data_IF_615566384973
#
_entry.id   IF_615566384973
#
_cell.length_a   1.000
_cell.length_b   1.000
_cell.length_c   1.000
_cell.angle_alpha   90.00
_cell.angle_beta   90.00
_cell.angle_gamma   90.00
#
_symmetry.space_group_name_H-M   'P 1'
#
loop_
_entity.id
_entity.type
_entity.pdbx_description
1 polymer ?
#
# COMPACT_ATOMS: atom_id res chain seq x y z
N UNK A 1 10.21 6.86 4.29
CA UNK A 1 9.81 5.68 3.78
C UNK A 1 8.82 5.18 5.10
N UNK A 2 7.49 4.30 4.52
CA UNK A 2 7.16 3.73 5.59
C UNK A 2 8.18 2.32 6.13
N UNK A 3 8.16 2.34 7.27
CA UNK A 3 8.96 1.31 8.43
C UNK A 3 8.55 0.04 7.60
N UNK A 4 7.27 -0.18 7.46
CA UNK A 4 6.50 -1.24 6.63
C UNK A 4 6.65 -1.61 5.54
N UNK A 5 6.89 -0.85 4.84
CA UNK A 5 7.35 -0.39 3.32
C UNK A 5 7.54 -2.30 2.67
N UNK A 6 8.91 -2.66 3.34
CA UNK A 6 9.54 -4.05 3.25
C UNK A 6 8.42 -5.05 2.80
N UNK A 7 8.04 -5.27 4.24
CA UNK A 7 7.09 -6.39 4.96
C UNK A 7 5.74 -5.89 4.04
N UNK A 8 5.22 -5.15 3.70
CA UNK A 8 3.96 -4.84 2.86
C UNK A 8 3.88 -5.28 1.47
N UNK A 9 5.21 -4.64 0.60
CA UNK A 9 5.37 -4.86 -0.59
C UNK A 9 6.06 -6.20 -1.05
N UNK A 10 7.11 -6.77 -0.14
CA UNK A 10 7.32 -8.16 -0.29
C UNK A 10 5.93 -9.28 -0.09
N UNK A 11 4.84 -9.39 0.92
CA UNK A 11 3.50 -9.35 1.24
C UNK A 11 2.84 -9.42 -0.38
N UNK A 12 3.09 -8.11 -0.96
CA UNK A 12 1.99 -7.70 -2.09
C UNK A 12 2.64 -8.46 -3.55
N UNK A 13 4.29 -9.28 -3.33
CA UNK A 13 5.09 -9.23 -4.21
C UNK A 13 4.87 -8.00 -5.35
N UNK A 14 5.60 -6.69 -4.85
CA UNK A 14 5.32 -5.86 -5.42
C UNK A 14 4.42 -5.23 -6.70
N UNK A 15 2.74 -5.32 -5.92
CA UNK A 15 1.56 -5.16 -6.74
C UNK A 15 1.00 -4.38 -5.75
N UNK A 16 0.26 -3.48 -6.31
CA UNK A 16 -1.68 -2.65 -5.41
C UNK A 16 -1.68 -3.82 -5.24
N UNK A 17 -2.25 -3.48 -3.81
CA UNK A 17 -3.09 -4.28 -3.40
C UNK A 17 -4.85 -4.61 -4.06
N UNK A 18 -5.06 -3.09 -4.26
CA UNK A 18 -6.16 -3.07 -4.90
C UNK A 18 -6.59 -3.05 -6.64
N UNK A 19 -5.77 -2.98 -7.53
CA UNK A 19 -5.57 -3.32 -8.53
C UNK A 19 -4.89 -4.57 -9.28
N UNK A 20 -3.79 -4.90 -8.14
CA UNK A 20 -2.79 -6.05 -8.71
C UNK A 20 -1.76 -5.28 -10.07
N UNK A 21 -1.87 -3.81 -10.39
CA UNK A 21 -0.83 -3.90 -10.80
C UNK A 21 0.60 -3.64 -10.12
N UNK A 22 1.33 -3.81 -10.76
CA UNK A 22 2.81 -4.12 -10.17
C UNK A 22 3.79 -2.86 -10.48
N UNK A 23 4.49 -2.28 -9.34
CA UNK A 23 4.97 -1.76 -9.13
C UNK A 23 6.58 -1.30 -10.33
N UNK A 24 7.21 -2.47 -11.04
CA UNK A 24 7.90 -2.60 -12.09
C UNK A 24 7.46 -1.67 -13.31
N UNK A 25 5.97 -1.54 -13.84
CA UNK A 25 5.31 -0.95 -14.98
C UNK A 25 5.53 0.96 -14.50
N UNK A 26 5.44 0.96 -13.52
CA UNK A 26 5.26 2.34 -12.83
C UNK A 26 6.53 2.87 -12.49
N UNK A 27 7.75 2.42 -12.44
CA UNK A 27 9.11 2.91 -12.23
C UNK A 27 8.93 3.53 -11.20
N UNK A 28 8.23 3.76 -10.00
CA UNK A 28 8.55 4.04 -8.76
C UNK A 28 7.80 3.51 -7.70
N UNK A 29 8.29 3.55 -6.71
CA UNK A 29 7.82 2.60 -5.57
C UNK A 29 6.42 3.06 -4.79
N UNK A 30 5.45 2.39 -4.70
CA UNK A 30 4.21 2.43 -4.27
C UNK A 30 4.07 2.96 -2.89
N UNK A 31 3.40 3.58 -2.03
CA UNK A 31 2.92 3.69 -0.73
C UNK A 31 2.65 2.85 0.16
N UNK A 32 2.53 2.96 1.21
CA UNK A 32 1.98 2.28 2.59
C UNK A 32 0.82 2.68 3.10
N UNK A 33 -0.32 2.78 2.68
CA UNK A 33 -1.39 3.00 3.06
C UNK A 33 -2.21 1.98 4.07
N UNK A 34 -3.05 3.05 4.86
CA UNK A 34 -4.53 2.03 5.88
C UNK A 34 -5.32 1.78 5.32
N UNK A 35 -5.98 0.40 5.01
CA UNK A 35 -6.89 0.40 4.45
C UNK A 35 -8.41 1.00 5.08
N UNK A 36 -8.07 0.41 6.89
CA UNK A 36 -9.07 1.94 7.45
C UNK A 36 -8.35 2.95 7.86
N UNK A 37 -8.85 4.19 7.29
CA UNK A 37 -7.89 5.29 7.61
C UNK A 37 -7.82 5.25 9.10
N UNK A 38 -6.75 6.17 9.35
CA UNK A 38 -6.58 6.39 11.29
C UNK A 38 -7.56 7.13 11.69
N UNK A 39 -8.54 8.57 10.91
CA UNK A 39 -9.68 8.96 11.27
C UNK A 39 -10.84 8.61 10.90
N UNK A 40 -10.80 6.80 10.88
CA UNK A 40 -11.86 5.93 11.64
C UNK A 40 -11.18 4.94 12.55
N UNK A 41 -10.14 5.16 13.16
CA UNK A 41 -9.59 4.47 14.25
C UNK A 41 -9.01 3.33 13.56
N UNK A 42 -8.34 3.08 12.55
CA UNK A 42 -8.10 2.29 11.60
C UNK A 42 -6.45 1.90 12.83
N UNK A 43 -6.25 0.80 12.81
CA UNK A 43 -4.93 0.45 13.68
C UNK A 43 -3.64 0.65 12.81
N UNK A 44 -2.16 0.66 13.25
CA UNK A 44 -1.49 0.83 12.69
C UNK A 44 -0.95 -0.69 12.91
N UNK A 45 -1.88 -1.95 12.49
CA UNK A 45 -1.39 -3.32 12.11
C UNK A 45 -1.04 -4.03 10.89
N UNK A 46 -0.06 -4.59 10.65
CA UNK A 46 0.24 -5.19 9.27
C UNK A 46 -0.89 -5.76 8.55
N UNK A 47 -2.36 -6.01 9.20
CA UNK A 47 -3.43 -7.16 8.57
C UNK A 47 -4.45 -5.12 8.11
N UNK A 48 -3.74 -4.03 8.66
CA UNK A 48 -4.51 -2.75 8.18
C UNK A 48 -4.11 -1.96 7.11
N UNK A 49 -2.24 -2.21 7.04
CA UNK A 49 -1.99 -1.72 5.71
C UNK A 49 -2.01 -2.20 4.30
N UNK A 50 -2.13 -1.44 3.23
CA UNK A 50 -1.61 -2.11 2.03
C UNK A 50 -0.92 -1.15 0.94
N UNK A 51 -0.39 -2.13 0.20
CA UNK A 51 0.75 -1.23 -0.59
C UNK A 51 -0.38 -0.80 -1.82
N UNK A 52 -0.79 0.52 -2.09
CA UNK A 52 -1.41 1.54 -2.60
C UNK A 52 -0.16 2.27 -4.22
N UNK A 53 -0.76 1.90 -5.23
CA UNK A 53 -0.29 2.95 -6.17
C UNK A 53 -0.77 4.51 -6.32
N UNK A 54 -0.37 5.02 -7.13
CA UNK A 54 -1.09 6.81 -6.74
C UNK A 54 -2.02 6.84 -7.79
N UNK A 55 -2.56 5.84 -8.60
CA UNK A 55 -3.93 5.60 -9.65
C UNK A 55 -5.00 5.78 -8.25
N UNK A 56 -4.78 5.36 -7.08
CA UNK A 56 -5.65 4.99 -6.44
C UNK A 56 -5.83 6.18 -5.60
N UNK A 57 -5.06 7.21 -6.04
CA UNK A 57 -5.35 8.68 -5.14
C UNK A 57 -6.46 9.12 -5.60
N UNK A 58 -7.50 9.06 -6.26
CA UNK A 58 -8.65 10.14 -7.22
C UNK A 58 -9.57 9.86 -6.59
N UNK A 59 -10.10 9.08 -6.09
CA UNK A 59 -12.11 8.54 -5.60
C UNK A 59 -12.09 8.75 -4.41
#
# INVERSE_FOLDING_TARGET
MNPNYTLVANRANHRCEYCRAPEIIFNFSFEVEHIRPVSRQGAETLDNLALAGALMQSS
#
